data_IF_130034369850
#
_entry.id   IF_130034369850
#
_cell.length_a   1.000
_cell.length_b   1.000
_cell.length_c   1.000
_cell.angle_alpha   90.00
_cell.angle_beta   90.00
_cell.angle_gamma   90.00
#
_symmetry.space_group_name_H-M   'P 1'
#
loop_
_entity.id
_entity.type
_entity.pdbx_description
1 polymer ?
#
# COMPACT_ATOMS: atom_id res chain seq x y z
N UNK A 1 -43.36 -47.37 -2.51
CA UNK A 1 -42.62 -46.79 -1.10
C UNK A 1 -40.99 -47.17 -1.56
N UNK A 2 -40.87 -48.33 -1.01
CA UNK A 2 -39.39 -48.77 -0.41
C UNK A 2 -38.57 -48.40 -1.35
N UNK A 3 -38.46 -48.93 -2.85
CA UNK A 3 -37.63 -48.64 -4.00
C UNK A 3 -37.43 -46.98 -4.17
N UNK A 4 -38.21 -46.00 -3.85
CA UNK A 4 -38.02 -44.74 -3.56
C UNK A 4 -36.38 -44.69 -2.54
N UNK A 5 -36.92 -44.36 -1.43
CA UNK A 5 -36.16 -44.86 -0.12
C UNK A 5 -35.04 -45.39 -0.45
N UNK A 6 -34.83 -46.13 -1.26
CA UNK A 6 -33.52 -47.09 -1.61
C UNK A 6 -32.89 -45.76 -2.25
N UNK A 7 -33.56 -45.20 -3.70
CA UNK A 7 -32.88 -44.54 -4.45
C UNK A 7 -32.07 -43.25 -3.65
N UNK A 8 -33.12 -42.95 -2.66
CA UNK A 8 -32.75 -41.01 -1.89
C UNK A 8 -31.47 -41.91 -1.04
N UNK A 9 -31.51 -42.92 -0.51
CA UNK A 9 -30.35 -43.24 0.23
C UNK A 9 -29.25 -43.73 -0.69
N UNK A 10 -28.71 -43.98 -1.90
CA UNK A 10 -28.03 -44.51 -2.87
C UNK A 10 -27.67 -42.80 -3.21
N UNK A 11 -28.59 -41.70 -3.64
CA UNK A 11 -27.94 -40.85 -3.88
C UNK A 11 -27.11 -39.81 -2.67
N UNK A 12 -28.05 -40.11 -1.40
CA UNK A 12 -27.40 -39.27 -0.45
C UNK A 12 -25.98 -39.90 -0.11
N UNK A 13 -25.95 -40.91 -0.32
CA UNK A 13 -23.85 -41.39 -0.20
C UNK A 13 -23.58 -41.17 -1.17
N UNK A 14 -23.72 -41.40 -2.97
CA UNK A 14 -22.70 -40.55 -3.33
C UNK A 14 -22.94 -39.13 -3.03
N UNK A 15 -23.38 -38.11 -3.10
CA UNK A 15 -23.20 -37.02 -3.29
C UNK A 15 -22.21 -36.77 -1.97
N UNK A 16 -22.51 -37.98 -0.70
CA UNK A 16 -21.87 -37.07 0.17
C UNK A 16 -20.14 -38.09 0.09
N UNK A 17 -19.61 -39.20 -0.54
CA UNK A 17 -18.47 -39.36 -1.30
C UNK A 17 -17.69 -38.11 -2.05
N UNK A 18 -18.68 -37.49 -3.17
CA UNK A 18 -17.91 -36.73 -4.06
C UNK A 18 -17.79 -35.01 -3.25
N UNK A 19 -18.35 -35.03 -2.15
CA UNK A 19 -18.38 -33.66 -1.26
C UNK A 19 -17.17 -34.38 -0.53
N UNK A 20 -16.46 -35.29 -0.11
CA UNK A 20 -15.61 -35.97 0.37
C UNK A 20 -14.20 -35.88 -0.09
N UNK A 21 -14.52 -36.53 -1.61
CA UNK A 21 -13.60 -36.29 -1.99
C UNK A 21 -12.93 -35.31 -2.94
N UNK A 22 -14.55 -33.90 -3.00
CA UNK A 22 -13.39 -32.48 -3.21
C UNK A 22 -13.29 -32.08 -2.51
N UNK A 23 -13.72 -31.80 -1.14
CA UNK A 23 -13.22 -31.20 0.22
C UNK A 23 -11.32 -30.64 -0.16
N UNK A 24 -10.33 -31.97 -0.45
CA UNK A 24 -9.06 -31.68 -0.51
C UNK A 24 -8.46 -30.55 -1.50
N UNK A 25 -9.48 -30.67 -2.70
CA UNK A 25 -9.49 -29.63 -3.68
C UNK A 25 -9.96 -28.45 -3.27
N UNK A 26 -11.03 -28.35 -2.81
CA UNK A 26 -11.33 -27.32 -2.07
C UNK A 26 -10.50 -26.24 -1.05
N UNK A 27 -9.72 -27.16 -0.17
CA UNK A 27 -9.10 -26.50 1.16
C UNK A 27 -7.51 -26.21 0.24
N UNK A 28 -7.22 -26.57 -1.29
CA UNK A 28 -6.24 -26.42 -1.54
C UNK A 28 -6.08 -25.30 -2.39
N UNK A 29 -7.26 -25.16 -3.49
CA UNK A 29 -7.80 -24.04 -3.96
C UNK A 29 -7.94 -22.81 -2.48
N UNK A 30 -8.05 -22.86 -1.54
CA UNK A 30 -8.76 -22.08 -0.83
C UNK A 30 -7.11 -21.18 -0.16
N UNK A 31 -5.81 -22.29 0.17
CA UNK A 31 -4.71 -22.09 0.57
C UNK A 31 -3.82 -21.35 -0.39
N UNK A 32 -4.18 -21.46 -1.95
CA UNK A 32 -3.73 -20.66 -2.93
C UNK A 32 -4.27 -19.66 -3.07
N UNK A 33 -5.70 -19.00 -2.94
CA UNK A 33 -5.89 -17.94 -2.78
C UNK A 33 -5.14 -16.74 -1.69
N UNK A 34 -5.10 -17.48 -0.52
CA UNK A 34 -4.43 -17.01 0.36
C UNK A 34 -3.33 -16.41 0.20
N UNK A 35 -2.27 -17.48 -0.14
CA UNK A 35 -0.94 -17.11 -0.37
C UNK A 35 -0.52 -16.30 -1.60
N UNK A 36 -1.44 -15.92 -2.81
CA UNK A 36 -2.01 -14.96 -3.35
C UNK A 36 -1.94 -13.82 -2.81
N UNK A 37 -3.09 -13.55 -2.27
CA UNK A 37 -3.36 -12.26 -1.86
C UNK A 37 -2.77 -11.82 -0.71
N UNK A 38 -2.11 -12.71 0.07
CA UNK A 38 -0.69 -12.15 0.62
C UNK A 38 0.51 -11.38 0.19
N UNK A 39 0.61 -12.63 -1.30
CA UNK A 39 2.00 -11.79 -1.71
C UNK A 39 1.79 -10.63 -2.32
N UNK A 40 0.11 -10.38 -2.85
CA UNK A 40 0.04 -8.82 -3.43
C UNK A 40 -0.40 -7.82 -2.61
N UNK A 41 -0.76 -8.24 -1.26
CA UNK A 41 -0.80 -7.30 -0.15
C UNK A 41 0.95 -6.96 0.15
N UNK A 42 2.04 -8.07 -0.23
CA UNK A 42 3.00 -7.43 0.52
C UNK A 42 3.86 -6.19 -0.63
N UNK A 43 3.63 -6.76 -1.85
CA UNK A 43 3.42 -6.15 -2.71
C UNK A 43 3.10 -4.52 -2.86
N UNK A 44 1.81 -4.46 -2.24
CA UNK A 44 1.18 -3.06 -2.10
C UNK A 44 1.87 -2.03 -0.80
N UNK A 45 2.34 -3.18 0.12
CA UNK A 45 2.94 -2.44 1.17
C UNK A 45 4.55 -1.78 0.84
N UNK A 46 5.44 -2.29 -0.01
CA UNK A 46 6.65 -1.57 -1.00
C UNK A 46 6.17 -0.88 -1.45
N UNK A 47 4.91 -0.56 -2.45
CA UNK A 47 4.45 0.89 -3.19
C UNK A 47 4.22 1.59 -2.41
N UNK A 48 3.31 1.57 -1.27
CA UNK A 48 3.05 1.97 -0.65
C UNK A 48 4.53 3.53 0.67
N UNK A 49 5.20 2.46 0.97
CA UNK A 49 6.51 2.37 1.32
C UNK A 49 7.41 3.40 0.22
N UNK A 50 6.92 3.23 -0.86
CA UNK A 50 7.93 4.18 -1.71
C UNK A 50 6.80 5.64 -1.90
N UNK A 51 5.84 5.48 -1.90
CA UNK A 51 4.61 6.63 -2.38
C UNK A 51 4.34 7.54 -1.01
N UNK A 52 4.66 6.79 0.46
CA UNK A 52 4.38 7.69 1.02
C UNK A 52 5.23 6.36 2.34
N UNK A 53 6.42 7.07 2.86
CA UNK A 53 7.11 6.31 3.59
C UNK A 53 7.18 6.60 5.50
N UNK A 54 6.18 5.32 5.35
CA UNK A 54 5.64 5.24 6.75
C UNK A 54 5.78 4.06 6.91
N UNK A 55 5.97 3.71 8.36
CA UNK A 55 6.31 2.12 9.07
C UNK A 55 5.44 1.46 8.04
N UNK A 56 5.64 -0.37 7.92
CA UNK A 56 5.20 -1.32 7.55
C UNK A 56 3.88 -1.34 8.32
N UNK A 57 3.56 -1.27 9.64
CA UNK A 57 2.33 -1.75 10.30
C UNK A 57 1.40 -0.72 10.01
N UNK A 58 1.70 0.72 10.04
CA UNK A 58 1.12 2.25 9.75
C UNK A 58 0.74 1.79 8.00
N UNK A 59 1.79 1.37 7.17
CA UNK A 59 1.26 1.42 5.63
C UNK A 59 -0.01 0.23 5.76
N UNK A 60 0.03 -1.30 6.11
CA UNK A 60 -0.73 -1.94 6.88
C UNK A 60 -2.11 -1.72 7.22
N UNK A 61 -2.16 -0.70 8.31
CA UNK A 61 -3.17 0.34 8.54
C UNK A 61 -4.08 1.14 7.47
N UNK A 62 -3.58 1.74 6.70
CA UNK A 62 -3.70 2.24 5.68
C UNK A 62 -4.56 1.50 4.72
N UNK A 63 -3.96 0.33 4.02
CA UNK A 63 -4.13 0.11 3.25
C UNK A 63 -5.58 -0.87 3.76
N UNK A 64 -5.80 -1.52 4.70
CA UNK A 64 -6.85 -2.28 5.06
C UNK A 64 -7.82 -1.16 5.32
N UNK A 65 -7.74 0.04 5.68
CA UNK A 65 -8.72 1.57 5.72
C UNK A 65 -9.37 1.60 4.60
N UNK A 66 -8.34 1.69 3.16
CA UNK A 66 -8.60 1.77 2.00
C UNK A 66 -9.61 0.81 1.09
N UNK A 67 -9.21 -0.78 1.69
CA UNK A 67 -9.77 -1.89 1.16
C UNK A 67 -11.27 -1.78 2.24
N UNK A 68 -11.20 -1.74 3.17
CA UNK A 68 -12.79 -1.14 3.86
C UNK A 68 -13.25 -0.18 3.43
N UNK A 69 -13.17 0.35 3.02
CA UNK A 69 -13.86 2.03 2.54
C UNK A 69 -14.46 1.35 0.90
N UNK A 70 -13.67 0.51 0.33
CA UNK A 70 -14.58 0.10 -1.11
C UNK A 70 -15.26 -0.46 -0.84
N UNK A 71 -15.94 -1.86 0.41
CA UNK A 71 -16.93 -2.55 0.67
C UNK A 71 -18.42 -1.89 0.19
N UNK A 72 -18.52 -1.48 -0.92
CA UNK A 72 -19.77 -1.73 -1.92
C UNK A 72 -20.63 -3.50 -1.86
N UNK A 73 -20.87 -4.08 -0.84
CA UNK A 73 -21.27 -5.33 -1.64
C UNK A 73 -20.67 -6.41 -1.80
N UNK A 74 -19.80 -7.42 -1.27
CA UNK A 74 -19.44 -8.59 -1.59
C UNK A 74 -18.31 -8.65 -3.01
N UNK A 75 -17.04 -7.66 -2.44
CA UNK A 75 -16.31 -8.03 -3.68
C UNK A 75 -14.88 -8.37 -3.38
N UNK A 76 -14.55 -9.55 -3.99
CA UNK A 76 -13.50 -10.34 -4.17
C UNK A 76 -12.17 -9.28 -3.58
N UNK A 77 -12.18 -9.65 -2.47
CA UNK A 77 -10.42 -9.54 -1.81
C UNK A 77 -9.51 -9.05 -3.05
N UNK A 78 -9.22 -9.93 -3.86
CA UNK A 78 -8.38 -9.61 -4.92
C UNK A 78 -8.42 -8.50 -5.81
N UNK A 79 -9.44 -8.02 -5.75
CA UNK A 79 -10.50 -7.16 -7.00
C UNK A 79 -9.75 -5.53 -5.80
N UNK A 80 -10.59 -5.92 -4.80
CA UNK A 80 -10.02 -4.66 -3.56
C UNK A 80 -8.67 -4.05 -3.43
N UNK A 81 -7.85 -5.68 -3.82
CA UNK A 81 -6.13 -5.31 -3.62
C UNK A 81 -6.00 -4.58 -5.28
N UNK A 82 -6.60 -4.67 -5.95
CA UNK A 82 -6.09 -4.25 -7.18
C UNK A 82 -6.33 -2.94 -7.31
N UNK A 83 -7.50 -2.48 -6.81
CA UNK A 83 -8.21 -1.13 -6.90
C UNK A 83 -6.78 -0.32 -5.85
N UNK A 84 -6.50 -0.85 -4.35
CA UNK A 84 -5.15 0.02 -3.90
C UNK A 84 -3.95 0.26 -4.93
N UNK A 85 -3.90 -0.82 -6.01
CA UNK A 85 -2.49 -1.01 -6.40
C UNK A 85 -2.45 0.24 -7.92
N UNK A 86 -4.10 0.69 -7.92
CA UNK A 86 -4.30 1.84 -9.29
C UNK A 86 -4.17 3.30 -8.26
N UNK A 87 -4.52 3.24 -6.78
CA UNK A 87 -4.59 4.35 -6.24
C UNK A 87 -3.14 4.86 -6.14
N UNK A 88 -1.49 3.79 -5.67
CA UNK A 88 -0.83 3.39 -5.19
C UNK A 88 0.45 3.85 -6.61
N UNK A 89 -0.09 3.53 -7.69
CA UNK A 89 0.38 4.10 -9.09
C UNK A 89 0.38 5.41 -9.69
N UNK A 90 -1.10 5.59 -9.00
CA UNK A 90 -1.54 6.97 -9.98
C UNK A 90 -0.77 8.34 -9.23
N UNK A 91 -0.31 7.82 -7.81
CA UNK A 91 0.23 8.53 -6.20
C UNK A 91 1.89 8.74 -7.19
N UNK A 92 2.58 7.36 -7.57
CA UNK A 92 3.60 7.79 -8.04
C UNK A 92 3.89 8.24 -9.28
N UNK A 93 2.60 8.37 -10.49
CA UNK A 93 2.94 8.91 -11.76
C UNK A 93 2.59 10.81 -11.47
N UNK A 94 2.30 11.02 -9.95
CA UNK A 94 2.21 12.28 -10.12
C UNK A 94 3.00 13.54 -10.36
N UNK A 95 3.14 14.59 -11.10
CA UNK A 95 3.09 15.76 -11.33
C UNK A 95 2.84 16.77 -10.29
N UNK A 96 3.93 17.98 -10.06
CA UNK A 96 3.54 18.81 -9.13
C UNK A 96 2.55 19.03 -9.11
N UNK A 97 2.06 20.03 -10.42
CA UNK A 97 0.64 20.42 -10.93
C UNK A 97 -0.64 19.81 -11.06
N UNK A 98 -0.29 18.43 -10.64
CA UNK A 98 -1.78 17.45 -10.53
C UNK A 98 -2.70 17.58 -10.22
N UNK A 99 -3.98 17.65 -10.44
CA UNK A 99 -5.08 17.56 -9.29
C UNK A 99 -5.19 15.93 -9.04
N UNK A 100 -4.99 16.33 -7.28
CA UNK A 100 -5.20 15.22 -6.71
C UNK A 100 -6.59 13.99 -6.25
N UNK A 101 -7.54 14.73 -6.56
CA UNK A 101 -9.06 14.21 -5.97
C UNK A 101 -9.65 12.68 -6.46
N UNK A 102 -8.79 12.38 -7.03
CA UNK A 102 -8.91 11.07 -7.57
C UNK A 102 -7.78 10.20 -6.51
N UNK A 103 -6.97 10.97 -5.99
CA UNK A 103 -6.15 10.21 -4.33
C UNK A 103 -6.59 10.59 -3.37
N UNK A 104 -7.89 11.07 -3.51
CA UNK A 104 -8.33 11.97 -2.12
C UNK A 104 -8.52 10.66 -0.80
N UNK A 105 -8.96 9.38 -0.87
CA UNK A 105 -9.15 8.26 -0.12
C UNK A 105 -7.39 7.82 0.40
N UNK A 106 -6.37 7.90 -0.41
CA UNK A 106 -5.07 7.62 0.14
C UNK A 106 -4.92 8.97 0.90
N UNK A 107 -5.20 10.31 0.23
CA UNK A 107 -4.65 11.45 0.97
C UNK A 107 -5.00 11.21 2.42
N UNK A 108 -6.09 11.45 2.11
CA UNK A 108 -7.09 11.44 4.05
C UNK A 108 -6.46 10.07 4.69
N UNK A 109 -6.21 8.94 4.42
CA UNK A 109 -5.78 7.84 5.36
C UNK A 109 -4.53 7.92 5.89
N UNK A 110 -3.30 8.82 4.91
CA UNK A 110 -2.55 9.07 4.98
C UNK A 110 -2.29 10.38 6.54
N UNK A 111 -3.46 11.33 5.73
CA UNK A 111 -3.49 12.60 6.76
C UNK A 111 -3.62 11.72 8.17
N UNK A 112 -4.98 10.86 8.39
CA UNK A 112 -4.81 10.44 9.74
C UNK A 112 -3.97 10.22 10.02
N UNK A 113 -2.94 9.30 9.41
CA UNK A 113 -1.91 8.41 10.20
C UNK A 113 -1.14 10.02 10.70
N UNK A 114 -0.79 10.85 10.39
CA UNK A 114 0.25 11.87 10.63
C UNK A 114 -0.33 12.53 11.97
N UNK A 115 -1.94 12.29 12.25
CA UNK A 115 -2.44 13.87 12.70
C UNK A 115 -2.00 13.20 14.31
N UNK A 116 -1.44 13.88 15.04
CA UNK A 116 -0.96 13.79 16.29
C UNK A 116 0.19 12.41 16.85
N UNK A 117 0.55 12.30 15.70
CA UNK A 117 1.62 10.93 15.34
C UNK A 117 3.06 11.96 14.94
N UNK A 118 3.76 12.22 16.03
CA UNK A 118 5.28 13.28 15.95
C UNK A 118 5.62 12.09 15.23
N UNK A 119 6.22 10.70 15.67
CA UNK A 119 7.15 10.02 15.54
C UNK A 119 7.25 9.54 14.13
N UNK A 120 6.34 9.25 13.58
CA UNK A 120 5.99 8.58 12.03
C UNK A 120 5.98 9.53 11.49
N UNK A 121 5.71 11.44 11.65
CA UNK A 121 6.09 12.73 10.94
C UNK A 121 7.50 12.67 10.52
N UNK A 122 8.37 12.53 11.60
CA UNK A 122 9.97 12.41 11.76
C UNK A 122 10.46 11.63 10.57
N UNK A 123 9.98 10.05 11.40
CA UNK A 123 10.12 9.14 9.99
C UNK A 123 10.18 9.68 8.63
N UNK A 124 8.64 10.31 8.02
CA UNK A 124 9.11 10.38 6.74
C UNK A 124 10.00 11.70 6.36
N UNK A 125 10.03 12.27 7.29
CA UNK A 125 10.93 13.76 7.17
C UNK A 125 12.44 13.18 7.34
N UNK A 126 12.98 12.02 7.76
CA UNK A 126 14.32 11.21 7.58
C UNK A 126 14.26 10.33 6.58
N UNK A 127 13.03 9.53 5.90
CA UNK A 127 13.09 8.60 4.96
C UNK A 127 13.17 9.73 3.50
N UNK A 128 12.40 11.31 3.48
CA UNK A 128 12.63 11.84 2.39
C UNK A 128 13.91 12.60 2.07
N UNK A 129 14.55 13.11 3.28
CA UNK A 129 15.98 13.32 3.80
C UNK A 129 16.81 12.38 3.04
N UNK A 130 16.71 11.16 2.82
CA UNK A 130 17.94 10.33 2.71
C UNK A 130 17.45 10.06 1.80
N UNK A 131 16.47 10.10 0.71
CA UNK A 131 16.22 9.70 -0.50
C UNK A 131 16.57 10.75 -1.19
N UNK A 132 16.36 12.41 -1.18
CA UNK A 132 16.69 13.43 -1.51
C UNK A 132 18.40 13.07 -1.76
N UNK A 133 18.90 12.77 -0.59
CA UNK A 133 20.43 13.39 -0.81
C UNK A 133 21.30 12.07 -1.67
N UNK A 134 20.79 10.91 -1.60
CA UNK A 134 20.62 9.44 -2.77
C UNK A 134 20.62 10.04 -4.05
N UNK A 135 18.78 10.46 -4.53
CA UNK A 135 18.84 11.20 -5.60
C UNK A 135 19.26 11.93 -5.96
N UNK A 136 19.16 12.83 -5.54
CA UNK A 136 19.72 14.32 -6.29
C UNK A 136 20.65 14.68 -6.24
N UNK A 137 21.12 15.49 -7.30
CA UNK A 137 22.63 16.51 -7.37
C UNK A 137 22.26 18.11 -7.60
N UNK A 138 23.49 18.62 -7.61
CA UNK A 138 23.60 20.18 -7.34
C UNK A 138 22.67 20.82 -8.68
N UNK A 139 22.61 20.25 -9.64
CA UNK A 139 21.56 20.76 -10.46
C UNK A 139 20.44 20.48 -10.42
N UNK A 140 19.84 20.09 -9.34
CA UNK A 140 18.10 20.25 -8.76
C UNK A 140 17.65 21.02 -8.52
N UNK A 141 18.54 22.34 -8.21
CA UNK A 141 17.98 23.36 -7.34
C UNK A 141 16.31 23.49 -7.35
N UNK A 142 15.62 23.22 -7.86
CA UNK A 142 14.29 23.16 -8.33
C UNK A 142 13.30 22.40 -7.15
N UNK A 143 13.88 21.30 -7.75
CA UNK A 143 14.20 20.04 -6.10
C UNK A 143 13.91 20.48 -5.02
N UNK A 144 15.53 20.65 -4.79
CA UNK A 144 15.78 21.02 -3.26
C UNK A 144 14.72 22.17 -2.67
N UNK A 145 13.81 23.25 -3.60
CA UNK A 145 12.78 23.97 -3.21
C UNK A 145 11.32 23.19 -3.16
N UNK A 146 10.93 22.41 -3.31
CA UNK A 146 10.24 21.47 -3.50
C UNK A 146 10.08 20.89 -2.20
N UNK A 147 11.53 20.01 -1.79
CA UNK A 147 11.51 19.11 -0.32
C UNK A 147 11.57 19.98 0.81
N UNK A 148 11.81 21.52 0.38
CA UNK A 148 11.88 22.43 1.60
C UNK A 148 10.74 22.50 1.80
N UNK A 149 9.89 22.82 0.93
CA UNK A 149 8.23 23.35 0.88
C UNK A 149 7.57 22.16 1.69
N UNK A 150 7.71 20.90 1.10
CA UNK A 150 7.08 19.72 2.15
C UNK A 150 7.87 19.93 2.85
N UNK A 151 8.84 19.90 3.59
CA UNK A 151 9.66 19.74 5.13
C UNK A 151 8.34 21.20 6.20
N UNK A 152 8.29 22.20 5.22
CA UNK A 152 7.98 23.36 6.08
C UNK A 152 6.09 23.07 6.91
N UNK A 153 5.81 22.33 5.56
CA UNK A 153 3.88 22.05 5.86
C UNK A 153 3.66 20.76 6.63
N UNK A 154 4.95 19.61 6.25
CA UNK A 154 5.01 18.83 7.44
C UNK A 154 5.00 19.22 9.14
N UNK A 155 5.87 20.43 9.55
CA UNK A 155 6.17 20.75 10.67
C UNK A 155 5.24 21.76 10.87
N UNK A 156 4.56 22.89 10.23
CA UNK A 156 3.81 23.38 11.03
C UNK A 156 2.57 22.88 11.15
N UNK A 157 1.62 22.19 10.13
CA UNK A 157 0.26 21.28 10.82
C UNK A 157 0.04 20.56 9.68
N UNK A 158 -0.92 18.98 10.20
CA UNK A 158 -0.44 18.19 9.26
C UNK A 158 -2.40 18.58 8.89
N UNK A 159 -2.22 17.91 7.13
CA UNK A 159 -3.59 18.25 6.74
C UNK A 159 -2.93 17.28 5.42
N UNK A 160 -4.42 17.39 4.79
CA UNK A 160 -4.21 16.77 3.76
C UNK A 160 -3.77 16.90 2.43
N UNK A 161 -2.95 18.65 2.31
CA UNK A 161 -2.55 18.97 1.56
C UNK A 161 -0.88 18.48 2.14
N UNK A 162 -0.36 18.55 2.97
CA UNK A 162 0.89 18.24 3.55
C UNK A 162 1.09 16.85 3.13
N UNK A 163 0.37 15.65 3.03
CA UNK A 163 0.34 14.85 2.35
C UNK A 163 0.68 14.68 1.08
N UNK A 164 -0.27 15.25 0.52
CA UNK A 164 -0.20 15.29 -1.09
C UNK A 164 1.25 15.96 -1.45
N UNK A 165 1.83 16.55 -0.67
CA UNK A 165 3.23 17.20 -1.09
C UNK A 165 4.19 16.26 -1.07
N UNK A 166 3.71 15.33 0.01
CA UNK A 166 4.70 13.97 0.16
C UNK A 166 4.74 13.06 -1.07
N UNK A 167 3.31 12.62 -1.97
CA UNK A 167 2.55 12.16 -2.67
C UNK A 167 4.18 12.89 -3.79
N UNK A 168 3.71 13.87 -4.42
CA UNK A 168 3.87 14.62 -5.31
C UNK A 168 5.49 14.87 -5.26
N UNK A 169 6.10 14.87 -3.99
CA UNK A 169 7.81 14.91 -3.53
C UNK A 169 8.59 13.66 -4.02
N UNK A 170 7.83 12.69 -3.69
CA UNK A 170 8.08 10.37 -4.12
C UNK A 170 8.09 10.81 -5.38
N UNK A 171 6.80 11.26 -5.72
CA UNK A 171 6.71 11.05 -7.40
C UNK A 171 7.59 11.75 -8.40
N UNK A 172 8.11 12.72 -7.81
CA UNK A 172 9.12 13.13 -8.65
C UNK A 172 10.64 12.72 -8.36
N UNK A 173 10.92 12.14 -7.16
CA UNK A 173 12.14 11.24 -6.81
C UNK A 173 12.39 10.16 -7.61
N UNK A 174 10.92 9.25 -7.79
CA UNK A 174 10.86 8.19 -8.66
C UNK A 174 11.51 8.59 -9.87
N UNK A 175 10.79 9.31 -10.78
CA UNK A 175 11.27 9.81 -11.86
C UNK A 175 12.44 10.11 -12.11
N UNK A 176 13.25 11.14 -11.05
CA UNK A 176 14.74 10.96 -11.05
C UNK A 176 15.31 10.17 -10.64
N UNK A 177 15.02 9.20 -10.14
CA UNK A 177 15.86 7.93 -9.93
C UNK A 177 15.53 6.83 -10.90
N UNK A 178 15.09 6.68 -11.74
CA UNK A 178 14.72 5.90 -13.10
C UNK A 178 15.53 6.78 -14.46
N UNK A 179 16.04 8.30 -14.30
CA UNK A 179 16.54 8.37 -15.07
C UNK A 179 18.08 8.81 -14.71
N UNK A 180 18.14 8.53 -13.58
CA UNK A 180 19.97 8.20 -12.66
C UNK A 180 20.19 6.46 -12.80
N UNK A 181 19.09 5.90 -12.82
CA UNK A 181 19.35 4.32 -12.79
C UNK A 181 19.62 3.89 -11.39
N UNK A 182 19.13 4.62 -10.27
CA UNK A 182 19.22 4.18 -9.06
C UNK A 182 17.99 2.59 -8.84
N UNK A 183 18.87 2.08 -7.84
CA UNK A 183 18.05 0.80 -7.60
C UNK A 183 17.25 1.46 -6.26
N UNK A 184 16.18 1.47 -6.70
CA UNK A 184 14.49 1.71 -5.70
C UNK A 184 14.60 0.75 -4.65
N UNK A 185 14.73 -0.50 -4.90
CA UNK A 185 14.46 -1.66 -4.18
C UNK A 185 15.80 -2.25 -3.54
N UNK A 186 16.92 -1.95 -3.79
CA UNK A 186 17.96 -1.56 -3.44
C UNK A 186 18.28 -0.47 -1.89
N UNK A 187 17.32 1.03 -2.09
CA UNK A 187 17.03 1.87 -1.58
C UNK A 187 16.34 1.64 -0.20
N UNK A 188 15.06 1.06 -0.23
CA UNK A 188 14.02 0.97 0.26
C UNK A 188 14.51 -0.58 1.22
N UNK A 189 14.97 -1.66 0.68
CA UNK A 189 15.73 -2.12 1.63
C UNK A 189 17.51 -1.65 2.78
N UNK A 190 17.51 -0.27 2.63
CA UNK A 190 18.30 0.39 3.55
C UNK A 190 17.23 1.43 4.16
N UNK A 191 16.12 1.67 3.69
CA UNK A 191 15.45 2.27 4.85
C UNK A 191 14.89 1.27 5.39
N UNK A 192 14.46 -0.06 5.20
CA UNK A 192 14.06 -1.24 6.38
C UNK A 192 14.82 -1.62 7.64
N UNK A 193 16.38 -0.88 7.00
CA UNK A 193 17.25 -1.10 8.29
C UNK A 193 17.09 0.20 9.54
N UNK A 194 16.45 1.51 8.98
CA UNK A 194 16.82 1.95 9.93
C UNK A 194 16.52 1.44 11.32
N UNK A 195 16.55 2.03 12.46
CA UNK A 195 15.96 1.49 13.72
C UNK A 195 15.03 2.19 14.02
N UNK A 196 13.87 1.22 14.27
CA UNK A 196 12.62 1.78 15.03
C UNK A 196 13.55 2.92 16.60
N UNK A 197 13.71 4.03 15.95
CA UNK A 197 13.96 4.96 17.03
C UNK A 197 12.75 4.26 18.45
N UNK A 198 13.63 3.70 19.30
CA UNK A 198 13.37 3.35 20.75
C UNK A 198 13.92 4.62 21.22
N UNK A 199 12.97 5.87 21.26
CA UNK A 199 12.74 6.94 21.83
C UNK A 199 11.95 6.08 23.58
N UNK A 200 12.79 6.49 24.49
CA UNK A 200 12.93 6.31 25.89
C UNK A 200 13.28 8.00 26.07
#
# INVERSE_FOLDING_TARGET
VDKVRELAAKVKNDVTALLAENEPLRKQRQEQKVKKEESLMQARLNELAWVFPCRRDKARQIINKLLSNDARGDVDSTGALHRVGLLLMMAEDLEWKDNTSDLKPLVTECANLLRGNWEEKQRIMEVAYRRKKRILIPSDEDMEGKYLHMLDLLTTEVYEHSVEMVLKFNAALSRLAEERFVDIEELLSKEALLPERVIG
#
